data_IF_992168249521
#
_entry.id   IF_992168249521
#
_cell.length_a   1.000
_cell.length_b   1.000
_cell.length_c   1.000
_cell.angle_alpha   90.00
_cell.angle_beta   90.00
_cell.angle_gamma   90.00
#
_symmetry.space_group_name_H-M   'P 1'
#
loop_
_entity.id
_entity.type
_entity.pdbx_description
1 polymer ?
#
# COMPACT_ATOMS: atom_id res chain seq x y z
N UNK A 1 -11.27 -19.96 -21.51
CA UNK A 1 -9.94 -20.65 -21.22
C UNK A 1 -9.60 -20.85 -22.31
N UNK A 2 -8.81 -20.10 -23.00
CA UNK A 2 -7.28 -20.68 -23.95
C UNK A 2 -5.96 -20.31 -23.29
N UNK A 3 -5.72 -21.05 -22.30
CA UNK A 3 -4.06 -21.16 -22.02
C UNK A 3 -3.60 -21.86 -23.69
N UNK A 4 -3.03 -20.61 -24.19
CA UNK A 4 -1.99 -20.75 -25.47
C UNK A 4 -0.77 -21.23 -24.71
N UNK A 5 0.07 -22.18 -25.87
CA UNK A 5 1.33 -22.42 -25.59
C UNK A 5 2.59 -20.99 -25.48
N UNK A 6 2.22 -20.30 -26.11
CA UNK A 6 2.46 -19.17 -26.02
C UNK A 6 2.20 -18.18 -24.77
N UNK A 7 1.58 -18.23 -24.14
CA UNK A 7 1.44 -17.74 -22.65
C UNK A 7 2.50 -18.22 -21.68
N UNK A 8 2.13 -19.40 -21.82
CA UNK A 8 3.03 -20.05 -21.07
C UNK A 8 4.78 -20.31 -21.37
N UNK A 9 5.14 -19.92 -22.76
CA UNK A 9 6.20 -19.61 -23.38
C UNK A 9 7.22 -18.37 -22.58
N UNK A 10 5.61 -17.26 -22.58
CA UNK A 10 6.21 -15.85 -22.26
C UNK A 10 6.05 -15.78 -20.89
N UNK A 11 5.96 -17.21 -19.70
CA UNK A 11 5.87 -16.88 -18.44
C UNK A 11 7.43 -17.42 -18.31
N UNK A 12 7.56 -18.43 -18.99
CA UNK A 12 9.08 -18.62 -18.54
C UNK A 12 10.42 -17.93 -18.98
N UNK A 13 9.92 -16.34 -19.85
CA UNK A 13 11.34 -15.91 -20.07
C UNK A 13 11.20 -14.61 -19.26
N UNK A 14 10.20 -14.19 -18.24
CA UNK A 14 9.94 -13.43 -17.20
C UNK A 14 11.68 -13.41 -16.41
N UNK A 15 12.52 -11.73 -16.17
CA UNK A 15 12.96 -11.89 -15.44
C UNK A 15 12.68 -12.52 -14.00
N UNK A 16 13.35 -13.41 -13.10
CA UNK A 16 13.39 -13.69 -11.93
C UNK A 16 14.37 -13.38 -10.87
N UNK A 17 14.00 -12.85 -10.12
CA UNK A 17 15.04 -12.95 -8.70
C UNK A 17 14.60 -14.20 -7.55
N UNK A 18 15.28 -14.52 -7.12
CA UNK A 18 14.80 -16.18 -5.87
C UNK A 18 13.47 -16.47 -6.22
N UNK A 19 13.40 -16.85 -8.25
CA UNK A 19 12.43 -17.69 -8.40
C UNK A 19 11.15 -16.80 -8.40
N UNK A 20 11.12 -15.68 -7.97
CA UNK A 20 9.83 -14.80 -7.74
C UNK A 20 10.13 -14.30 -9.52
N UNK A 21 8.66 -13.43 -9.84
CA UNK A 21 8.58 -12.76 -11.06
C UNK A 21 9.46 -11.42 -10.62
N UNK A 22 9.92 -10.15 -10.84
CA UNK A 22 10.92 -9.31 -10.96
C UNK A 22 9.65 -8.47 -10.70
N UNK A 23 9.84 -7.20 -10.36
CA UNK A 23 8.85 -6.02 -10.34
C UNK A 23 9.26 -5.34 -11.89
N UNK A 24 10.37 -5.07 -12.61
CA UNK A 24 10.50 -4.95 -13.65
C UNK A 24 9.36 -5.74 -14.83
N UNK A 25 9.33 -7.03 -14.54
CA UNK A 25 8.80 -7.94 -15.93
C UNK A 25 7.55 -7.56 -15.53
N UNK A 26 6.97 -7.38 -13.94
CA UNK A 26 5.67 -6.95 -13.99
C UNK A 26 4.96 -5.94 -14.78
N UNK A 27 5.98 -4.84 -14.48
CA UNK A 27 5.49 -3.35 -14.89
C UNK A 27 6.06 -3.43 -16.52
N UNK A 28 6.50 -4.17 -16.91
CA UNK A 28 6.98 -4.18 -18.38
C UNK A 28 5.49 -4.84 -18.87
N UNK A 29 4.02 -5.81 -18.16
CA UNK A 29 3.12 -6.41 -18.33
C UNK A 29 2.34 -5.46 -17.72
N UNK A 30 2.47 -4.34 -16.74
CA UNK A 30 1.47 -3.24 -16.88
C UNK A 30 1.51 -2.57 -18.20
N UNK A 31 2.21 -1.76 -18.79
CA UNK A 31 2.63 -1.26 -20.13
C UNK A 31 2.25 -2.01 -21.11
N UNK A 32 2.32 -2.98 -21.20
CA UNK A 32 2.16 -4.13 -22.25
C UNK A 32 0.54 -4.23 -22.31
N UNK A 33 -0.28 -4.06 -21.09
CA UNK A 33 -1.60 -3.74 -21.07
C UNK A 33 -2.12 -2.56 -21.36
N UNK A 34 -1.75 -1.76 -20.81
CA UNK A 34 -2.24 -0.47 -20.77
C UNK A 34 -1.67 -0.11 -22.99
N UNK A 35 -0.95 -0.43 -23.44
CA UNK A 35 -0.77 -0.20 -25.05
C UNK A 35 -1.58 -0.93 -25.60
N UNK A 36 -2.31 -2.26 -25.20
CA UNK A 36 -3.31 -3.05 -25.73
C UNK A 36 -5.03 -2.86 -25.44
N UNK A 37 -5.24 -1.81 -24.57
CA UNK A 37 -6.43 -1.39 -24.09
C UNK A 37 -7.08 -1.02 -25.33
N UNK A 38 -8.13 -1.02 -25.29
CA UNK A 38 -9.20 -0.64 -26.41
C UNK A 38 -8.90 1.21 -26.32
N UNK A 39 -9.11 1.98 -27.16
CA UNK A 39 -8.60 2.92 -27.12
C UNK A 39 -10.13 3.90 -26.71
N UNK A 40 -9.43 4.88 -25.47
CA UNK A 40 -10.38 5.78 -24.73
C UNK A 40 -10.93 5.13 -23.62
N UNK A 41 -11.06 3.87 -23.71
CA UNK A 41 -11.34 2.92 -22.77
C UNK A 41 -10.89 3.40 -21.72
N UNK A 42 -11.11 3.78 -20.03
CA UNK A 42 -10.55 4.23 -18.89
C UNK A 42 -10.07 2.45 -18.08
N UNK A 43 -8.74 2.37 -17.66
CA UNK A 43 -7.99 1.17 -17.33
C UNK A 43 -7.59 1.82 -15.77
N UNK A 44 -8.38 0.86 -15.26
CA UNK A 44 -7.53 0.61 -13.13
C UNK A 44 -7.23 -0.76 -13.28
N UNK A 45 -6.19 -0.74 -12.95
CA UNK A 45 -5.50 -2.37 -12.59
C UNK A 45 -4.68 -1.97 -11.15
N UNK A 46 -5.04 -2.96 -10.65
CA UNK A 46 -4.21 -3.49 -9.50
C UNK A 46 -3.20 -4.36 -9.43
N UNK A 47 -2.22 -3.83 -8.77
CA UNK A 47 -1.06 -5.08 -9.49
C UNK A 47 -0.67 -5.35 -8.03
N UNK A 48 -0.19 -7.20 -7.76
CA UNK A 48 0.43 -7.58 -6.47
C UNK A 48 1.67 -7.80 -6.91
N UNK A 49 3.03 -7.09 -6.48
CA UNK A 49 4.36 -7.88 -6.73
C UNK A 49 4.82 -8.45 -5.62
N UNK A 50 5.96 -9.63 -6.26
CA UNK A 50 6.32 -10.79 -5.18
C UNK A 50 7.60 -10.83 -4.96
N UNK A 51 8.49 -9.44 -5.97
CA UNK A 51 10.09 -9.90 -6.27
C UNK A 51 10.50 -9.99 -4.28
N UNK A 52 9.91 -8.73 -3.66
CA UNK A 52 10.31 -8.58 -2.76
C UNK A 52 9.68 -9.72 -0.85
N UNK A 53 8.60 -10.40 -1.49
CA UNK A 53 8.55 -11.19 -0.31
C UNK A 53 9.84 -12.26 0.50
N UNK A 54 9.42 -12.49 1.81
CA UNK A 54 10.33 -13.10 2.40
C UNK A 54 10.89 -13.81 2.35
N UNK A 55 11.75 -14.52 2.74
CA UNK A 55 12.86 -15.54 2.38
C UNK A 55 14.15 -15.38 2.14
N UNK A 56 15.21 -14.06 2.56
CA UNK A 56 15.93 -13.31 2.04
C UNK A 56 17.51 -14.34 2.34
N UNK A 57 17.70 -15.40 2.24
CA UNK A 57 18.48 -16.84 2.52
C UNK A 57 18.49 -17.26 1.01
N UNK A 58 18.53 -16.63 0.17
CA UNK A 58 18.86 -17.25 -1.39
C UNK A 58 20.10 -16.99 -1.81
N UNK A 59 20.95 -18.36 -1.12
CA UNK A 59 22.26 -18.28 -1.88
C UNK A 59 23.10 -17.98 -3.31
N UNK A 60 22.15 -18.22 -4.10
CA UNK A 60 21.89 -17.34 -6.02
C UNK A 60 22.03 -16.09 -5.86
N UNK A 61 21.32 -15.65 -5.31
CA UNK A 61 21.31 -14.51 -5.24
C UNK A 61 22.09 -13.50 -4.63
N UNK A 62 22.98 -12.44 -5.54
CA UNK A 62 24.02 -11.75 -4.43
C UNK A 62 23.73 -10.25 -4.23
N UNK A 63 23.63 -10.10 -2.80
CA UNK A 63 23.38 -8.90 -2.76
C UNK A 63 24.41 -7.88 -3.62
N UNK A 64 24.11 -6.70 -3.88
CA UNK A 64 24.78 -5.40 -4.15
C UNK A 64 25.08 -4.35 -3.47
N UNK A 65 23.96 -4.50 -1.93
CA UNK A 65 23.96 -3.71 -1.01
C UNK A 65 24.26 -4.45 -0.08
N UNK A 66 25.21 -3.72 1.10
CA UNK A 66 25.47 -4.23 2.64
C UNK A 66 25.19 -2.64 3.58
N UNK A 67 24.61 -3.76 4.61
CA UNK A 67 23.94 -2.71 5.79
C UNK A 67 25.33 -2.39 6.30
N UNK A 68 25.72 -1.26 6.43
CA UNK A 68 27.24 -0.57 6.79
C UNK A 68 26.48 -0.47 8.84
N UNK A 69 27.25 -1.28 9.41
CA UNK A 69 27.65 -1.18 10.45
C UNK A 69 26.71 -2.31 11.01
N UNK A 70 26.05 -3.43 10.20
CA UNK A 70 25.58 -4.49 10.83
C UNK A 70 26.21 -5.61 10.01
N UNK A 71 26.24 -6.86 10.34
CA UNK A 71 26.52 -8.10 9.02
C UNK A 71 25.34 -9.40 9.22
N UNK A 72 24.66 -8.98 8.08
CA UNK A 72 23.51 -9.82 8.25
C UNK A 72 22.91 -9.97 6.41
N UNK A 73 23.16 -11.16 6.24
CA UNK A 73 22.73 -11.83 5.01
C UNK A 73 21.68 -11.25 4.51
N UNK A 74 20.62 -11.49 5.11
CA UNK A 74 19.08 -11.38 5.39
C UNK A 74 18.62 -9.69 4.74
N UNK A 75 19.50 -8.81 5.53
CA UNK A 75 19.06 -7.58 5.45
C UNK A 75 19.46 -7.24 4.17
N UNK A 76 20.98 -7.50 3.95
CA UNK A 76 21.89 -7.09 2.39
C UNK A 76 20.91 -7.46 1.12
N UNK A 77 20.42 -8.68 1.58
CA UNK A 77 19.26 -9.14 -0.23
C UNK A 77 17.91 -8.21 0.23
N UNK A 78 17.37 -8.19 1.04
CA UNK A 78 16.41 -7.42 0.99
C UNK A 78 16.64 -5.49 0.64
N UNK A 79 17.54 -5.13 0.79
CA UNK A 79 17.51 -4.04 0.63
C UNK A 79 18.42 -3.76 -1.01
N UNK A 80 19.24 -5.07 -1.59
CA UNK A 80 19.29 -4.74 -2.79
C UNK A 80 18.18 -5.38 -4.07
N UNK A 81 17.56 -6.36 -2.97
CA UNK A 81 15.76 -6.22 -3.72
C UNK A 81 15.23 -4.75 -3.48
N UNK A 82 14.64 -4.05 -2.59
CA UNK A 82 14.80 -2.77 -2.67
C UNK A 82 15.18 -1.54 -3.78
N UNK A 83 16.09 -2.29 -3.70
CA UNK A 83 17.01 -0.80 -5.33
C UNK A 83 16.55 -1.48 -6.55
N UNK A 84 16.60 -2.63 -6.80
CA UNK A 84 16.06 -3.31 -8.01
C UNK A 84 14.49 -2.80 -8.17
N UNK A 85 13.58 -2.88 -6.85
CA UNK A 85 12.46 -2.06 -7.81
C UNK A 85 12.09 -0.73 -7.24
N UNK A 86 12.70 -0.05 -6.91
CA UNK A 86 13.29 1.38 -7.24
C UNK A 86 13.40 1.73 -8.32
N UNK A 87 14.51 0.94 -9.10
CA UNK A 87 14.66 1.31 -10.94
C UNK A 87 13.63 0.75 -11.68
N UNK A 88 13.03 -0.53 -10.94
CA UNK A 88 11.60 -0.99 -11.65
C UNK A 88 10.64 0.01 -11.69
N UNK A 89 10.46 1.16 -10.55
CA UNK A 89 9.13 1.71 -10.59
C UNK A 89 9.54 2.90 -10.88
N UNK A 90 10.76 3.50 -11.16
CA UNK A 90 11.34 4.46 -12.28
C UNK A 90 11.15 4.25 -13.65
N UNK A 91 11.03 2.99 -14.22
CA UNK A 91 10.74 2.68 -15.47
C UNK A 91 9.24 3.12 -16.13
N UNK A 92 8.37 2.78 -14.57
CA UNK A 92 7.05 2.90 -15.10
C UNK A 92 6.89 3.86 -15.05
N UNK A 93 6.96 4.90 -14.21
CA UNK A 93 6.77 6.58 -14.02
C UNK A 93 7.65 7.38 -15.31
N UNK A 94 8.46 6.87 -15.49
CA UNK A 94 8.89 7.66 -16.97
C UNK A 94 8.22 7.11 -18.33
N UNK A 95 7.87 5.75 -17.98
CA UNK A 95 6.78 5.75 -19.28
C UNK A 95 6.00 5.97 -19.20
N UNK A 96 5.03 6.53 -18.06
CA UNK A 96 3.83 7.09 -17.97
C UNK A 96 3.65 8.45 -17.98
N UNK A 97 5.09 9.07 -17.37
CA UNK A 97 5.86 10.79 -17.67
C UNK A 97 5.27 11.34 -19.20
N UNK A 98 5.39 10.21 -20.45
CA UNK A 98 5.38 10.70 -21.58
C UNK A 98 3.96 10.47 -22.54
N UNK A 99 2.97 9.94 -21.41
CA UNK A 99 1.56 9.61 -21.78
C UNK A 99 0.69 10.78 -22.02
N UNK A 100 0.06 10.93 -22.69
CA UNK A 100 -0.80 11.89 -23.11
C UNK A 100 -2.05 11.96 -22.19
N UNK A 101 -2.20 10.51 -21.89
CA UNK A 101 -3.92 10.25 -21.36
C UNK A 101 -3.35 10.16 -19.58
N UNK A 102 -4.62 11.43 -18.71
CA UNK A 102 -4.12 11.42 -17.38
C UNK A 102 -4.30 9.93 -16.53
N UNK A 103 -3.20 9.95 -16.06
CA UNK A 103 -2.22 8.75 -15.02
C UNK A 103 -2.06 8.96 -13.53
N UNK A 104 -2.54 8.15 -12.78
CA UNK A 104 -2.52 7.85 -11.18
C UNK A 104 -1.68 6.73 -11.04
N UNK A 105 -0.33 6.81 -10.71
CA UNK A 105 -0.14 5.78 -10.15
C UNK A 105 0.12 5.56 -8.34
N UNK A 106 -0.37 4.38 -7.71
CA UNK A 106 -0.28 4.28 -6.68
C UNK A 106 0.65 2.99 -6.15
N UNK A 107 1.30 3.54 -5.26
CA UNK A 107 2.41 2.23 -5.13
C UNK A 107 2.39 2.80 -3.16
N UNK A 108 2.22 1.10 -2.77
CA UNK A 108 2.68 1.52 -1.48
C UNK A 108 3.02 -0.39 -0.81
N UNK A 109 3.73 -0.32 0.37
CA UNK A 109 3.81 -1.27 0.36
C UNK A 109 2.94 -1.71 1.44
N UNK A 110 2.41 -3.54 1.66
CA UNK A 110 1.45 -4.30 1.70
C UNK A 110 1.21 -4.40 3.76
N UNK A 111 3.11 -4.60 4.07
CA UNK A 111 3.44 -5.24 5.40
C UNK A 111 5.14 -5.00 5.27
N UNK A 112 5.83 -4.72 6.45
CA UNK A 112 7.39 -4.55 6.71
C UNK A 112 7.37 -5.94 6.61
N UNK A 113 8.98 -5.83 6.01
CA UNK A 113 9.68 -7.50 5.58
C UNK A 113 9.91 -7.89 7.05
N UNK A 114 10.14 -9.69 7.08
CA UNK A 114 10.45 -10.27 8.05
C UNK A 114 12.09 -10.05 8.16
N UNK A 115 12.85 -9.54 9.02
CA UNK A 115 14.30 -9.59 9.25
C UNK A 115 14.23 -10.06 10.64
N UNK A 116 15.83 -10.71 10.67
CA UNK A 116 16.34 -11.58 11.75
C UNK A 116 15.55 -10.45 13.07
N UNK A 117 15.49 -10.82 14.07
CA UNK A 117 14.93 -10.09 15.37
C UNK A 117 16.08 -9.34 15.97
N UNK A 118 17.67 -10.02 15.54
CA UNK A 118 18.67 -9.06 16.11
C UNK A 118 18.94 -7.97 15.05
N UNK A 119 18.44 -7.96 14.01
CA UNK A 119 18.87 -6.85 13.08
C UNK A 119 18.03 -5.75 13.47
N UNK A 120 16.84 -6.33 13.57
CA UNK A 120 15.46 -5.60 13.80
C UNK A 120 15.90 -4.80 15.13
N UNK A 121 16.12 -5.74 16.61
CA UNK A 121 16.74 -5.05 17.82
C UNK A 121 17.83 -3.71 17.29
N UNK A 122 18.86 -4.53 16.72
CA UNK A 122 20.04 -3.13 16.76
C UNK A 122 19.18 -2.22 16.07
N UNK A 123 18.35 -1.92 14.59
CA UNK A 123 17.99 -0.67 14.26
C UNK A 123 17.11 0.24 15.35
N UNK A 124 16.51 -0.53 16.01
CA UNK A 124 14.93 0.44 16.70
C UNK A 124 16.12 0.65 18.02
N UNK A 125 17.59 0.10 18.89
CA UNK A 125 17.76 0.92 19.66
C UNK A 125 17.61 -0.16 21.31
N UNK A 126 16.28 -0.86 20.86
CA UNK A 126 16.42 -2.01 22.00
C UNK A 126 14.90 -3.42 21.54
N UNK A 127 14.69 -4.16 22.18
CA UNK A 127 13.75 -5.02 22.18
C UNK A 127 12.53 -4.29 21.55
N UNK A 128 12.15 -4.97 20.83
CA UNK A 128 10.53 -4.55 20.50
C UNK A 128 9.18 -4.29 21.46
N UNK A 129 9.28 -5.61 22.53
CA UNK A 129 8.65 -5.19 23.74
C UNK A 129 9.10 -3.86 25.02
N UNK A 130 10.30 -3.34 24.88
CA UNK A 130 10.66 -2.29 25.06
C UNK A 130 10.18 -0.99 24.66
N UNK A 131 10.04 -0.64 23.18
CA UNK A 131 9.29 0.29 22.19
C UNK A 131 8.84 1.26 23.27
N UNK A 132 8.77 2.59 22.73
CA UNK A 132 7.53 3.13 22.79
C UNK A 132 6.50 2.72 21.95
N UNK A 133 5.07 3.21 22.51
CA UNK A 133 3.80 2.80 21.26
C UNK A 133 4.59 3.73 19.70
N UNK A 134 4.76 4.59 19.84
CA UNK A 134 5.15 5.26 18.65
C UNK A 134 6.39 4.70 17.71
N UNK A 135 7.56 4.13 18.60
CA UNK A 135 8.47 3.17 17.88
C UNK A 135 8.53 1.94 17.54
N UNK A 136 7.08 1.38 18.39
CA UNK A 136 6.43 0.16 17.73
C UNK A 136 5.76 0.09 16.48
N UNK A 137 5.49 1.57 16.31
CA UNK A 137 4.32 1.70 15.03
C UNK A 137 4.91 1.59 14.00
N UNK A 138 6.42 1.98 13.78
CA UNK A 138 7.65 1.88 12.39
C UNK A 138 7.68 1.02 12.14
N UNK A 139 7.53 -0.34 13.12
CA UNK A 139 7.71 -1.92 12.14
C UNK A 139 6.26 -1.89 11.68
N UNK A 140 5.08 -1.18 11.77
CA UNK A 140 3.57 -1.35 10.55
C UNK A 140 4.32 -0.59 9.63
N UNK A 141 4.91 0.55 9.82
CA UNK A 141 4.57 1.76 8.64
C UNK A 141 5.20 1.14 7.53
N UNK A 142 4.96 1.48 6.31
CA UNK A 142 5.24 1.11 5.17
C UNK A 142 5.57 2.32 4.35
N UNK A 143 6.25 2.75 3.36
CA UNK A 143 6.54 3.99 2.50
C UNK A 143 5.33 3.96 1.54
N UNK A 144 4.59 4.98 1.00
CA UNK A 144 3.70 4.72 -0.23
C UNK A 144 4.31 6.40 -0.74
N UNK A 145 3.49 6.28 -2.39
CA UNK A 145 3.56 7.46 -2.85
C UNK A 145 2.37 7.24 -3.98
N UNK A 146 1.66 9.06 -4.16
CA UNK A 146 0.81 9.23 -5.08
C UNK A 146 1.48 9.70 -6.43
N UNK A 147 1.61 9.30 -7.82
CA UNK A 147 1.94 9.81 -9.08
C UNK A 147 1.12 10.14 -9.66
N UNK A 148 1.04 11.58 -10.48
CA UNK A 148 0.62 11.10 -11.40
C UNK A 148 1.47 12.12 -12.71
N UNK A 149 0.95 12.47 -13.97
CA UNK A 149 1.61 12.82 -15.11
C UNK A 149 0.80 13.97 -15.34
N UNK A 150 -0.21 15.03 -14.70
CA UNK A 150 -0.65 15.98 -14.70
C UNK A 150 -0.46 16.21 -13.60
N UNK A 151 -0.82 17.83 -13.30
CA UNK A 151 -0.73 18.71 -12.33
C UNK A 151 -1.27 18.01 -10.89
N UNK A 152 -1.23 18.21 -9.56
CA UNK A 152 -1.57 17.80 -8.49
C UNK A 152 -0.83 18.50 -7.45
N UNK A 153 -1.74 18.79 -6.37
CA UNK A 153 -0.77 19.69 -5.33
C UNK A 153 0.21 18.37 -4.63
N UNK A 154 1.30 18.47 -3.96
CA UNK A 154 2.29 17.43 -3.56
C UNK A 154 2.08 17.75 -1.67
N UNK A 155 1.87 16.49 -1.55
CA UNK A 155 2.41 16.56 0.07
C UNK A 155 3.40 15.34 0.40
N UNK A 156 4.03 15.86 1.66
CA UNK A 156 4.88 15.04 2.06
C UNK A 156 4.70 14.87 3.37
N UNK A 157 5.69 13.49 3.74
CA UNK A 157 5.11 13.10 5.21
C UNK A 157 3.69 12.72 5.61
N UNK A 158 3.33 12.22 4.49
CA UNK A 158 1.70 11.76 5.21
C UNK A 158 1.67 10.31 5.64
N UNK A 159 0.96 10.09 7.01
CA UNK A 159 0.72 8.82 7.76
C UNK A 159 -1.07 9.18 7.23
N UNK A 160 -1.10 7.52 6.70
CA UNK A 160 -2.12 7.46 6.21
C UNK A 160 -2.07 5.98 6.60
N UNK A 161 -3.51 5.36 6.75
CA UNK A 161 -3.30 4.03 7.17
C UNK A 161 -4.76 3.35 5.59
N UNK A 162 -4.09 2.12 5.62
CA UNK A 162 -4.30 1.55 4.48
C UNK A 162 -6.11 1.71 3.93
N UNK A 163 -6.87 1.31 4.83
CA UNK A 163 -8.19 1.49 4.79
C UNK A 163 -8.86 2.96 4.58
N UNK A 164 -7.81 4.29 4.71
CA UNK A 164 -8.01 5.95 3.93
C UNK A 164 -7.29 5.96 2.74
N UNK A 165 -6.34 4.83 1.68
CA UNK A 165 -5.63 5.20 1.05
C UNK A 165 -6.11 5.58 -0.18
N UNK A 166 -7.63 4.23 -0.33
CA UNK A 166 -8.21 4.70 -1.92
C UNK A 166 -9.10 5.68 -1.59
N UNK A 167 -10.10 6.04 -0.29
CA UNK A 167 -10.60 7.42 -0.74
C UNK A 167 -10.14 8.81 -0.54
N UNK A 168 -8.51 8.71 -0.11
CA UNK A 168 -7.59 10.05 -0.25
C UNK A 168 -6.92 10.07 -1.62
N UNK A 169 -6.80 8.96 -2.35
CA UNK A 169 -6.71 9.52 -3.53
C UNK A 169 -7.94 9.36 -4.41
N UNK A 170 -8.90 8.78 -4.03
CA UNK A 170 -10.02 9.05 -4.92
C UNK A 170 -10.01 10.60 -4.88
N UNK A 171 -10.01 11.87 -3.62
CA UNK A 171 -10.56 12.64 -3.09
C UNK A 171 -8.97 13.35 -4.45
N UNK A 172 -8.13 13.01 -4.98
CA UNK A 172 -7.03 13.56 -5.48
C UNK A 172 -7.90 13.78 -7.10
N UNK A 173 -8.69 13.19 -7.38
CA UNK A 173 -8.99 12.69 -8.74
C UNK A 173 -10.27 13.85 -9.18
N UNK A 174 -11.02 14.55 -8.32
CA UNK A 174 -12.17 15.08 -8.64
C UNK A 174 -13.33 14.30 -9.05
N UNK A 175 -13.51 13.25 -8.42
CA UNK A 175 -14.40 12.18 -9.00
C UNK A 175 -14.89 12.38 -7.52
N UNK A 176 -16.44 12.13 -8.32
CA UNK A 176 -17.66 11.63 -7.15
C UNK A 176 -17.01 10.95 -5.92
N UNK A 177 -16.98 11.10 -4.74
CA UNK A 177 -17.24 10.01 -3.66
C UNK A 177 -18.43 9.72 -3.01
N UNK A 178 -18.24 8.11 -2.58
CA UNK A 178 -19.73 7.69 -1.69
C UNK A 178 -19.60 8.29 -0.34
N UNK A 179 -20.59 8.57 0.51
CA UNK A 179 -20.46 8.94 1.88
C UNK A 179 -19.62 8.09 2.81
N UNK A 180 -19.65 7.10 2.22
CA UNK A 180 -18.49 6.14 3.02
C UNK A 180 -17.07 6.78 3.01
N UNK A 181 -16.83 7.00 1.60
CA UNK A 181 -15.44 7.58 0.95
C UNK A 181 -14.97 8.92 2.12
N UNK A 182 -16.27 9.95 2.18
CA UNK A 182 -16.64 11.41 2.81
C UNK A 182 -15.88 11.13 4.50
N UNK A 183 -17.00 9.82 5.13
CA UNK A 183 -16.54 9.40 6.27
C UNK A 183 -15.27 9.47 6.59
N UNK A 184 -14.19 7.90 6.03
CA UNK A 184 -13.12 8.02 5.71
C UNK A 184 -12.06 9.61 5.86
N UNK A 185 -12.43 10.08 5.00
CA UNK A 185 -11.46 11.41 5.12
C UNK A 185 -11.59 11.95 6.07
N UNK A 186 -12.91 12.31 7.10
CA UNK A 186 -13.39 12.91 7.83
C UNK A 186 -12.72 12.21 9.34
N UNK A 187 -12.71 10.86 8.98
CA UNK A 187 -12.24 9.72 10.45
C UNK A 187 -10.75 10.09 10.44
N UNK A 188 -9.94 10.11 9.33
CA UNK A 188 -8.66 10.52 8.67
C UNK A 188 -8.24 11.62 9.29
N UNK A 189 -8.92 12.59 9.69
CA UNK A 189 -8.81 13.70 10.49
C UNK A 189 -8.63 14.24 11.84
N UNK A 190 -9.46 12.76 11.96
CA UNK A 190 -9.18 12.96 13.62
C UNK A 190 -8.40 12.04 14.22
N UNK A 191 -7.78 10.69 13.27
CA UNK A 191 -7.71 9.44 13.55
C UNK A 191 -6.18 9.28 12.25
N UNK A 192 -5.56 10.09 11.92
CA UNK A 192 -4.80 10.12 10.94
C UNK A 192 -4.01 8.29 10.43
N UNK A 193 -3.79 7.77 11.48
CA UNK A 193 -3.45 6.23 11.20
C UNK A 193 -3.90 5.70 12.25
N UNK A 194 -4.42 4.40 11.87
CA UNK A 194 -4.94 3.34 13.05
C UNK A 194 -4.60 1.66 12.20
N UNK A 195 -4.26 1.52 13.39
CA UNK A 195 -3.90 -0.48 13.00
C UNK A 195 -4.52 -1.81 14.50
N UNK A 196 -4.16 -2.32 14.34
CA UNK A 196 -4.23 -3.33 15.52
C UNK A 196 -3.90 -2.68 17.07
N UNK A 197 -2.74 -2.06 17.12
CA UNK A 197 -1.99 -1.91 17.83
C UNK A 197 -2.66 -0.74 18.75
N UNK A 198 -2.83 0.09 17.80
CA UNK A 198 -3.60 1.54 18.19
C UNK A 198 -3.79 2.28 17.48
N UNK A 199 -3.67 4.04 17.64
CA UNK A 199 -3.67 4.91 16.41
C UNK A 199 -3.05 6.06 16.90
N UNK A 200 -2.54 6.67 15.74
CA UNK A 200 -2.02 8.22 16.17
C UNK A 200 -3.50 8.94 15.96
N UNK A 201 -3.47 9.95 17.11
CA UNK A 201 -4.47 10.78 17.27
C UNK A 201 -4.14 12.29 16.76
N UNK A 202 -5.35 13.33 16.72
CA UNK A 202 -4.65 14.34 15.53
C UNK A 202 -3.86 15.26 16.56
N UNK A 203 -3.92 15.16 17.58
CA UNK A 203 -2.62 16.00 18.08
C UNK A 203 -0.64 15.33 17.61
N UNK A 204 -1.04 14.37 17.17
CA UNK A 204 0.32 13.62 16.65
C UNK A 204 0.45 13.10 17.78
N UNK A 205 -0.27 11.84 18.48
CA UNK A 205 0.22 11.33 20.10
C UNK A 205 -0.45 9.66 19.53
N UNK A 206 0.56 8.74 19.87
CA UNK A 206 0.10 7.21 19.21
C UNK A 206 -0.54 6.88 20.68
N UNK A 207 -1.83 6.26 20.78
CA UNK A 207 -2.30 5.67 21.74
C UNK A 207 -2.55 4.28 21.77
N UNK A 208 -2.68 3.22 22.18
CA UNK A 208 -3.43 2.00 22.54
C UNK A 208 -4.52 1.93 22.19
N UNK A 209 -5.59 1.04 22.43
CA UNK A 209 -6.70 1.12 21.97
C UNK A 209 -7.34 0.73 23.51
N UNK A 210 -6.54 -0.23 24.14
CA UNK A 210 -6.62 0.03 26.13
C UNK A 210 -5.94 1.55 26.76
N UNK A 211 -5.47 2.38 26.19
CA UNK A 211 -5.09 3.24 26.85
C UNK A 211 -6.32 3.85 27.58
N UNK A 212 -5.84 4.13 29.04
CA UNK A 212 -6.62 4.76 29.96
C UNK A 212 -6.47 6.16 29.59
N UNK A 213 -5.31 6.92 28.90
CA UNK A 213 -4.90 8.15 28.31
C UNK A 213 -5.67 8.68 27.30
N UNK A 214 -5.86 7.92 26.35
CA UNK A 214 -6.90 8.07 25.22
C UNK A 214 -7.72 8.47 25.15
N UNK A 215 -8.22 9.88 24.45
CA UNK A 215 -8.91 10.72 23.88
C UNK A 215 -10.33 10.05 23.94
N UNK A 216 -11.68 10.04 25.02
CA UNK A 216 -12.75 9.19 24.60
C UNK A 216 -13.43 9.78 23.78
N UNK A 217 -13.10 11.05 22.82
CA UNK A 217 -13.42 11.30 21.48
C UNK A 217 -12.91 10.50 20.57
N UNK A 218 -12.16 10.18 20.80
CA UNK A 218 -11.52 9.34 19.28
C UNK A 218 -11.74 8.36 19.36
N UNK A 219 -11.95 7.55 20.70
CA UNK A 219 -12.52 6.36 21.08
C UNK A 219 -14.01 5.83 20.37
N UNK A 220 -14.77 7.10 20.35
CA UNK A 220 -16.02 7.07 19.70
C UNK A 220 -15.89 7.07 18.13
N UNK A 221 -14.98 7.92 18.01
CA UNK A 221 -14.86 7.71 16.05
C UNK A 221 -14.17 6.11 15.25
N UNK A 222 -13.93 5.29 16.42
CA UNK A 222 -13.30 4.23 16.40
C UNK A 222 -14.44 2.97 16.59
N UNK A 223 -15.47 3.41 17.59
CA UNK A 223 -16.32 2.74 18.02
C UNK A 223 -17.65 2.66 16.28
N UNK A 224 -18.17 3.75 15.68
CA UNK A 224 -19.09 4.58 14.75
C UNK A 224 -17.95 3.82 13.55
N UNK A 225 -16.47 3.43 13.40
CA UNK A 225 -15.77 3.13 12.09
C UNK A 225 -16.22 1.33 12.40
N UNK A 226 -16.37 0.59 13.35
CA UNK A 226 -16.74 -0.77 13.49
C UNK A 226 -18.30 -0.60 13.05
N UNK A 227 -18.78 -0.72 13.48
CA UNK A 227 -19.80 -0.58 13.45
C UNK A 227 -20.32 -0.29 11.66
N UNK A 228 -19.82 0.55 10.61
CA UNK A 228 -19.40 1.33 9.37
C UNK A 228 -18.93 -0.06 8.69
N UNK A 229 -18.01 -0.69 9.35
CA UNK A 229 -17.56 -2.06 8.67
C UNK A 229 -18.10 -3.09 8.96
N UNK A 230 -18.69 -3.39 10.24
CA UNK A 230 -19.50 -4.36 10.47
C UNK A 230 -21.17 -4.19 9.27
N UNK A 231 -21.47 -3.28 9.10
CA UNK A 231 -22.47 -3.11 8.20
C UNK A 231 -21.80 -3.30 6.79
N UNK A 232 -20.75 -2.67 6.07
CA UNK A 232 -20.59 -3.38 4.92
C UNK A 232 -20.13 -4.62 4.86
N UNK A 233 -19.43 -5.30 6.14
CA UNK A 233 -19.05 -6.78 5.75
C UNK A 233 -19.62 -7.99 6.09
N UNK A 234 -20.42 -7.39 7.17
CA UNK A 234 -21.11 -8.55 7.93
C UNK A 234 -22.87 -8.91 7.61
N UNK A 235 -23.26 -7.64 7.96
CA UNK A 235 -24.62 -7.08 8.01
C UNK A 235 -25.30 -7.65 6.40
N UNK A 236 -25.67 -8.30 5.93
CA UNK A 236 -26.18 -8.22 4.55
C UNK A 236 -27.51 -8.46 4.76
N UNK A 237 -28.53 -8.28 5.52
CA UNK A 237 -29.89 -7.97 5.81
C UNK A 237 -30.08 -6.57 5.55
N UNK A 238 -29.55 -5.66 6.76
CA UNK A 238 -29.71 -4.54 6.66
C UNK A 238 -28.73 -3.53 6.66
N UNK A 239 -27.79 -3.81 5.39
CA UNK A 239 -26.79 -2.86 4.83
C UNK A 239 -27.57 -2.27 4.40
N UNK A 240 -26.82 -0.65 4.36
CA UNK A 240 -27.30 0.63 3.74
C UNK A 240 -26.31 0.58 2.75
N UNK A 241 -27.12 0.25 1.38
CA UNK A 241 -26.48 -0.02 0.21
C UNK A 241 -26.19 1.47 -0.34
N UNK A 242 -26.70 2.98 0.28
CA UNK A 242 -26.65 3.71 -0.12
C UNK A 242 -25.64 4.66 0.50
N UNK A 243 -25.02 4.73 1.32
CA UNK A 243 -23.56 4.66 1.97
C UNK A 243 -22.30 4.55 1.27
N UNK A 244 -22.61 3.34 0.17
CA UNK A 244 -21.70 2.98 0.11
C UNK A 244 -21.74 3.14 -1.78
N UNK A 245 -23.27 3.54 -2.23
CA UNK A 245 -22.95 3.81 -3.66
C UNK A 245 -22.66 5.27 -4.00
N UNK A 246 -22.16 6.01 -5.01
CA UNK A 246 -22.54 7.52 -5.80
C UNK A 246 -24.29 7.32 -5.85
N UNK A 247 -24.57 8.59 -5.61
CA UNK A 247 -25.80 9.31 -5.70
C UNK A 247 -26.39 9.07 -6.90
N UNK A 248 -27.26 8.23 -7.47
CA UNK A 248 -27.59 8.28 -8.99
C UNK A 248 -27.37 7.02 -9.86
N UNK A 249 -26.00 6.31 -9.27
CA UNK A 249 -26.39 4.89 -9.47
C UNK A 249 -27.81 4.25 -9.54
N UNK A 250 -28.44 3.95 -10.75
CA UNK A 250 -29.59 2.93 -10.56
C UNK A 250 -29.17 1.89 -10.94
N UNK A 251 -29.33 1.00 -9.90
CA UNK A 251 -28.90 -0.62 -10.24
C UNK A 251 -29.45 -1.02 -11.71
N UNK A 252 -28.90 -0.95 -12.53
CA UNK A 252 -29.15 -1.95 -13.80
C UNK A 252 -29.56 -3.23 -13.23
N UNK A 253 -30.37 -3.65 -13.07
CA UNK A 253 -31.14 -5.41 -13.03
C UNK A 253 -30.50 -6.20 -14.45
#
# INVERSE_FOLDING_TARGET
LLASSAASDVYKRQKRYRGMISDQANYEKIVETYENKEPGSPLFLFDVTMQNHSGYTNRYFQADINCNGYDSDEADQYFSLLKLSDEAISYLIRYFQRVDEPTMIIMFGDHSPKLPDAFETWIAGDAYQNLSVEDQEKFYGTPFFIWTNYSMKSESNVWISTNYLSSYALSLTGLELTPYNEYLLDLREKMPALNHLGFLASDGTWYRWNDSDAPEEDLEYERQYECLQYNELIDKKDRDDSFFTISGEKDEE
#
